data_IF_921035001735
#
_entry.id   IF_921035001735
#
_cell.length_a   1.000
_cell.length_b   1.000
_cell.length_c   1.000
_cell.angle_alpha   90.00
_cell.angle_beta   90.00
_cell.angle_gamma   90.00
#
_symmetry.space_group_name_H-M   'P 1'
#
loop_
_entity.id
_entity.type
_entity.pdbx_description
1 polymer ?
#
# COMPACT_ATOMS: atom_id res chain seq x y z
N UNK A 1 -20.78 -16.73 -31.15
CA UNK A 1 -19.09 -16.30 -30.67
C UNK A 1 -19.26 -16.00 -29.05
N UNK A 2 -18.92 -17.26 -28.66
CA UNK A 2 -19.40 -17.12 -27.26
C UNK A 2 -18.39 -16.18 -26.06
N UNK A 3 -19.23 -15.17 -25.71
CA UNK A 3 -18.56 -14.69 -24.84
C UNK A 3 -18.23 -15.86 -23.45
N UNK A 4 -16.27 -15.79 -23.66
CA UNK A 4 -15.72 -17.01 -22.97
C UNK A 4 -15.81 -15.67 -21.69
N UNK A 5 -16.79 -15.96 -20.61
CA UNK A 5 -16.14 -15.30 -19.10
C UNK A 5 -14.89 -15.75 -18.79
N UNK A 6 -14.34 -14.71 -18.33
CA UNK A 6 -12.89 -15.32 -17.71
C UNK A 6 -12.81 -15.67 -16.31
N UNK A 7 -13.63 -16.78 -16.12
CA UNK A 7 -14.21 -17.65 -14.86
C UNK A 7 -12.43 -17.40 -14.40
N UNK A 8 -12.36 -16.30 -13.56
CA UNK A 8 -11.23 -16.05 -12.89
C UNK A 8 -10.67 -17.51 -11.94
N UNK A 9 -9.54 -18.51 -12.26
CA UNK A 9 -9.19 -19.64 -12.52
C UNK A 9 -8.56 -19.58 -11.17
N UNK A 10 -7.91 -18.71 -10.31
CA UNK A 10 -7.26 -18.46 -9.65
C UNK A 10 -7.83 -18.12 -8.41
N UNK A 11 -9.55 -18.09 -7.99
CA UNK A 11 -10.19 -17.39 -7.34
C UNK A 11 -9.60 -15.84 -6.31
N UNK A 12 -8.73 -15.34 -7.21
CA UNK A 12 -8.09 -13.38 -7.00
C UNK A 12 -9.57 -12.98 -6.43
N UNK A 13 -10.57 -12.95 -6.87
CA UNK A 13 -11.60 -12.12 -6.74
C UNK A 13 -12.77 -12.82 -5.45
N UNK A 14 -12.06 -13.98 -5.07
CA UNK A 14 -13.05 -14.81 -3.41
C UNK A 14 -12.20 -13.98 -2.73
N UNK A 15 -10.97 -13.22 -2.75
CA UNK A 15 -10.46 -13.27 -1.68
C UNK A 15 -10.89 -11.26 -1.48
N UNK A 16 -11.03 -11.06 0.19
CA UNK A 16 -11.69 -9.80 0.24
C UNK A 16 -11.06 -8.80 -0.11
N UNK A 17 -11.00 -7.70 -0.63
CA UNK A 17 -10.52 -5.79 -0.53
C UNK A 17 -10.24 -6.14 1.36
N UNK A 18 -9.24 -5.12 1.42
CA UNK A 18 -8.54 -4.85 3.03
C UNK A 18 -9.56 -4.10 3.58
N UNK A 19 -10.64 -3.11 3.07
CA UNK A 19 -11.83 -2.43 3.91
C UNK A 19 -12.62 -3.12 4.63
N UNK A 20 -13.08 -4.15 3.29
CA UNK A 20 -13.92 -5.22 4.16
C UNK A 20 -13.17 -6.13 5.23
N UNK A 21 -12.07 -7.07 5.16
CA UNK A 21 -11.18 -8.25 6.13
C UNK A 21 -11.15 -7.51 7.72
N UNK A 22 -11.00 -6.43 7.09
CA UNK A 22 -9.76 -5.69 8.30
C UNK A 22 -10.96 -4.14 8.98
N UNK A 23 -12.14 -4.22 8.77
CA UNK A 23 -13.29 -3.11 9.39
C UNK A 23 -13.44 -3.60 10.55
N UNK A 24 -12.98 -2.86 11.71
CA UNK A 24 -12.64 -2.76 12.73
C UNK A 24 -11.40 -3.04 13.39
N UNK A 25 -10.20 -3.31 12.88
CA UNK A 25 -8.50 -3.12 12.99
C UNK A 25 -8.99 -1.53 14.15
N UNK A 26 -8.58 -2.02 15.01
CA UNK A 26 -8.06 -0.80 16.19
C UNK A 26 -6.85 -0.43 15.88
N UNK A 27 -6.01 0.39 16.43
CA UNK A 27 -4.91 0.82 16.87
C UNK A 27 -4.67 0.79 18.39
N UNK A 28 -5.52 0.13 19.15
CA UNK A 28 -5.07 0.38 20.52
C UNK A 28 -3.65 -0.43 21.28
N UNK A 29 -3.17 -1.51 20.03
CA UNK A 29 -1.80 -2.27 20.49
C UNK A 29 -0.85 -1.26 20.36
N UNK A 30 -0.87 -0.30 20.02
CA UNK A 30 0.40 0.96 19.20
C UNK A 30 0.61 1.75 20.80
N UNK A 31 2.01 1.60 20.99
CA UNK A 31 2.50 2.57 22.00
C UNK A 31 2.25 4.03 21.42
N UNK A 32 1.91 4.73 22.62
CA UNK A 32 2.21 6.33 22.17
C UNK A 32 3.16 6.37 20.96
N UNK A 33 4.66 6.17 20.89
CA UNK A 33 5.29 6.18 20.44
C UNK A 33 5.41 6.03 19.32
N UNK A 34 4.68 4.59 18.89
CA UNK A 34 4.39 3.88 18.01
C UNK A 34 3.44 4.36 16.85
N UNK A 35 2.39 4.73 17.37
CA UNK A 35 1.51 5.84 16.90
C UNK A 35 1.97 6.97 16.18
N UNK A 36 2.38 7.80 17.27
CA UNK A 36 3.00 9.19 17.02
C UNK A 36 3.94 8.76 15.43
N UNK A 37 4.72 7.46 15.48
CA UNK A 37 5.88 7.68 14.48
C UNK A 37 5.29 7.16 13.42
N UNK A 38 4.29 6.03 13.07
CA UNK A 38 3.68 6.04 12.11
C UNK A 38 2.34 6.78 11.35
N UNK A 39 2.17 7.99 11.90
CA UNK A 39 1.30 8.86 11.75
C UNK A 39 2.48 9.99 11.04
N UNK A 40 3.41 10.48 12.03
CA UNK A 40 3.80 10.80 10.93
C UNK A 40 4.72 10.54 9.82
N UNK A 41 5.08 8.81 9.71
CA UNK A 41 5.28 8.40 8.31
C UNK A 41 4.11 8.63 7.46
N UNK A 42 3.00 8.35 7.94
CA UNK A 42 1.94 8.66 6.53
C UNK A 42 1.40 9.54 6.24
N UNK A 43 1.90 10.65 7.32
CA UNK A 43 1.58 12.24 6.60
C UNK A 43 2.16 13.12 5.69
N UNK A 44 4.04 12.79 6.13
CA UNK A 44 4.71 13.66 5.82
C UNK A 44 6.12 13.32 5.71
N UNK A 45 6.46 11.86 6.55
CA UNK A 45 7.43 11.21 6.71
C UNK A 45 8.22 9.94 5.92
N UNK A 46 7.28 10.00 4.84
CA UNK A 46 7.39 8.90 4.07
C UNK A 46 8.42 8.85 2.88
N UNK A 47 8.75 9.69 2.75
CA UNK A 47 9.69 10.38 1.33
C UNK A 47 10.99 9.61 1.92
N UNK A 48 11.48 10.25 3.19
CA UNK A 48 13.00 10.85 3.39
C UNK A 48 13.11 8.91 3.89
N UNK A 49 11.89 8.56 4.51
CA UNK A 49 12.60 7.27 5.19
C UNK A 49 12.44 5.94 4.27
N UNK A 50 11.61 6.26 3.12
CA UNK A 50 11.40 5.07 1.97
C UNK A 50 12.78 5.24 0.89
N UNK A 51 13.15 6.28 0.61
CA UNK A 51 14.46 6.21 0.14
C UNK A 51 15.29 6.59 1.15
N UNK A 52 15.65 6.48 1.78
CA UNK A 52 16.79 5.71 2.64
C UNK A 52 16.91 4.32 2.78
N UNK A 53 15.72 3.54 2.99
CA UNK A 53 15.42 2.01 2.91
C UNK A 53 16.06 1.53 0.86
N UNK A 54 15.55 2.12 0.15
CA UNK A 54 16.18 2.29 -1.03
C UNK A 54 17.41 2.65 -1.53
N UNK A 55 18.42 2.97 -0.32
CA UNK A 55 19.71 3.51 -0.55
C UNK A 55 19.58 4.62 -1.80
N UNK A 56 18.82 5.07 -1.73
CA UNK A 56 18.71 6.54 -2.46
C UNK A 56 19.12 8.03 -1.93
N UNK A 57 19.31 7.68 -0.24
CA UNK A 57 19.68 8.58 0.30
C UNK A 57 20.40 7.89 1.99
N UNK A 58 21.21 8.68 2.27
CA UNK A 58 21.81 7.74 3.86
C UNK A 58 21.10 7.36 4.56
N UNK A 59 21.39 6.38 5.64
CA UNK A 59 20.84 5.79 5.96
C UNK A 59 21.52 6.09 7.73
N UNK A 60 20.58 7.30 8.02
CA UNK A 60 20.87 7.89 9.52
C UNK A 60 20.57 7.63 10.65
N UNK A 61 21.67 7.52 11.72
CA UNK A 61 20.98 6.55 13.11
C UNK A 61 19.09 7.11 13.71
N UNK A 62 18.31 8.40 13.34
CA UNK A 62 17.24 8.52 13.56
C UNK A 62 16.44 8.04 12.20
N UNK A 63 17.01 7.88 11.26
CA UNK A 63 15.34 7.23 9.83
C UNK A 63 15.80 5.46 10.59
N UNK A 64 17.07 4.88 11.16
CA UNK A 64 16.96 3.63 11.36
C UNK A 64 15.75 3.37 12.36
N UNK A 65 16.08 4.27 13.94
CA UNK A 65 15.46 4.19 14.80
C UNK A 65 13.57 4.54 14.27
N UNK A 66 13.52 5.29 13.58
CA UNK A 66 12.25 5.41 13.38
C UNK A 66 11.66 4.13 12.41
N UNK A 67 12.68 3.34 11.33
CA UNK A 67 12.04 2.12 11.02
C UNK A 67 11.66 1.06 11.48
N UNK A 68 12.46 0.98 12.61
CA UNK A 68 12.50 -0.35 13.60
C UNK A 68 11.38 0.18 14.48
N UNK A 69 10.67 1.53 15.01
CA UNK A 69 9.60 1.62 15.49
C UNK A 69 8.27 1.38 14.85
N UNK A 70 8.82 2.10 13.64
CA UNK A 70 7.08 1.98 12.82
C UNK A 70 7.24 0.22 12.35
N UNK A 71 8.41 -0.87 12.03
CA UNK A 71 8.34 -2.07 11.91
C UNK A 71 7.98 -2.86 13.61
N UNK A 72 8.03 -2.33 14.89
CA UNK A 72 7.55 -3.27 15.58
C UNK A 72 6.10 -2.66 15.97
N UNK A 73 6.17 -1.58 15.75
CA UNK A 73 4.44 -1.52 15.38
C UNK A 73 3.36 -2.20 14.52
N UNK A 74 3.75 -2.11 13.36
CA UNK A 74 2.97 -2.68 12.46
C UNK A 74 2.52 -4.43 12.63
N UNK A 75 4.22 -5.05 13.22
CA UNK A 75 4.38 -6.26 13.58
C UNK A 75 3.16 -7.35 15.09
N UNK A 76 2.23 -5.88 15.77
CA UNK A 76 1.21 -6.41 16.39
C UNK A 76 0.03 -6.45 15.61
N UNK A 77 0.31 -6.17 14.47
CA UNK A 77 -1.45 -6.42 13.56
C UNK A 77 -0.55 -7.26 12.23
N UNK A 78 -0.70 -8.95 12.47
CA UNK A 78 -0.46 -9.38 11.51
C UNK A 78 -1.99 -9.92 10.71
N UNK A 79 -1.84 -9.91 9.23
CA UNK A 79 -3.04 -10.28 8.93
C UNK A 79 -4.06 -11.12 9.21
N UNK A 80 -5.18 -11.57 9.79
CA UNK A 80 -6.08 -12.24 10.23
C UNK A 80 -6.04 -13.28 8.48
N UNK A 81 -6.41 -13.03 7.77
CA UNK A 81 -6.12 -13.90 6.81
C UNK A 81 -5.81 -13.14 5.30
N UNK A 82 -5.79 -13.76 4.59
CA UNK A 82 -5.25 -12.59 3.23
C UNK A 82 -6.38 -11.99 2.51
N UNK A 83 -5.79 -10.56 2.16
CA UNK A 83 -6.63 -9.80 1.19
C UNK A 83 -6.17 -9.22 0.08
N UNK A 84 -7.03 -9.17 -0.68
CA UNK A 84 -6.68 -7.76 -1.56
C UNK A 84 -6.72 -6.21 -1.43
N UNK A 85 -5.44 -5.81 -1.45
CA UNK A 85 -5.09 -4.25 -1.48
C UNK A 85 -4.65 -3.81 -2.83
N UNK A 86 -5.17 -2.51 -3.51
CA UNK A 86 -4.56 -1.88 -4.52
C UNK A 86 -3.62 -0.40 -4.30
N UNK A 87 -2.76 -0.21 -5.27
CA UNK A 87 -1.86 1.00 -5.52
C UNK A 87 -1.71 1.77 -6.25
N UNK A 88 -1.95 2.80 -6.74
CA UNK A 88 -1.92 3.16 -8.15
C UNK A 88 0.00 3.51 -7.90
N UNK A 89 0.28 3.67 -9.36
CA UNK A 89 1.14 3.91 -9.39
C UNK A 89 1.86 4.28 -10.75
N UNK A 90 2.92 4.77 -11.40
CA UNK A 90 3.29 5.10 -12.50
C UNK A 90 3.59 3.90 -13.28
N UNK A 91 3.27 3.64 -14.39
CA UNK A 91 3.86 2.91 -15.83
C UNK A 91 5.44 2.12 -15.32
N UNK A 92 5.84 3.46 -16.01
CA UNK A 92 7.02 3.84 -15.93
C UNK A 92 8.16 2.83 -14.42
N UNK A 93 7.97 2.91 -13.74
CA UNK A 93 8.57 2.00 -12.47
C UNK A 93 8.58 0.77 -13.02
N UNK A 94 7.52 -0.19 -14.06
CA UNK A 94 7.11 -1.28 -14.50
C UNK A 94 7.97 -1.82 -15.66
N UNK A 95 8.36 -0.30 -16.19
CA UNK A 95 8.32 -0.63 -17.61
C UNK A 95 7.41 -0.92 -18.64
N UNK A 96 6.06 -0.49 -18.36
CA UNK A 96 5.02 -0.48 -18.90
C UNK A 96 4.67 0.34 -19.90
N UNK A 97 4.10 0.08 -21.23
CA UNK A 97 4.11 0.60 -22.21
C UNK A 97 2.74 0.46 -23.16
N UNK A 98 2.94 -1.55 -22.52
CA UNK A 98 1.61 -2.07 -23.80
C UNK A 98 1.20 -2.85 -22.72
N UNK A 99 0.17 -3.64 -23.46
CA UNK A 99 -0.44 -5.47 -22.92
C UNK A 99 0.53 -6.13 -22.64
N UNK A 100 1.28 -6.18 -23.65
CA UNK A 100 2.74 -7.06 -24.08
C UNK A 100 4.11 -7.04 -23.05
N UNK A 101 4.23 -5.52 -22.59
CA UNK A 101 5.10 -5.52 -21.70
C UNK A 101 4.34 -5.84 -20.67
N UNK A 102 3.10 -5.81 -20.19
CA UNK A 102 2.65 -6.15 -19.12
C UNK A 102 2.27 -7.75 -18.45
N UNK A 103 2.24 -8.83 -19.98
CA UNK A 103 2.18 -9.89 -19.96
C UNK A 103 3.79 -10.74 -20.16
N UNK A 104 4.75 -9.68 -20.02
CA UNK A 104 6.22 -10.05 -19.85
C UNK A 104 6.37 -10.20 -18.68
N UNK A 105 6.23 -9.83 -17.82
CA UNK A 105 6.18 -9.42 -16.32
C UNK A 105 5.50 -10.81 -15.59
N UNK A 106 4.64 -11.00 -16.08
CA UNK A 106 3.90 -13.06 -15.38
C UNK A 106 5.42 -13.21 -14.62
N UNK A 107 5.02 -14.12 -13.40
CA UNK A 107 5.96 -14.46 -13.04
C UNK A 107 7.76 -14.16 -12.38
N UNK A 108 7.42 -12.56 -12.78
CA UNK A 108 8.39 -12.00 -12.46
C UNK A 108 8.48 -11.24 -10.95
N UNK A 109 9.35 -10.98 -10.42
CA UNK A 109 9.79 -11.11 -8.83
C UNK A 109 10.09 -9.32 -8.57
N UNK A 110 9.59 -8.87 -7.81
CA UNK A 110 10.03 -7.89 -7.55
C UNK A 110 10.45 -7.40 -6.17
N UNK A 111 11.26 -7.22 -5.66
CA UNK A 111 11.90 -6.52 -4.19
C UNK A 111 12.00 -5.11 -3.92
N UNK A 112 10.87 -4.77 -2.78
CA UNK A 112 10.55 -3.41 -1.94
C UNK A 112 11.22 -3.37 -0.76
N UNK A 113 12.09 -2.85 -0.89
CA UNK A 113 12.34 -2.40 0.13
C UNK A 113 12.28 -1.53 0.93
N UNK A 114 11.35 -0.42 0.76
CA UNK A 114 10.39 0.29 1.65
C UNK A 114 9.65 -0.14 2.29
N UNK A 115 8.33 0.49 2.94
CA UNK A 115 7.31 0.15 3.47
C UNK A 115 6.27 0.64 2.07
N UNK A 116 5.71 -0.52 1.81
CA UNK A 116 4.71 -0.49 0.72
C UNK A 116 2.94 0.17 1.07
N UNK A 117 3.06 1.47 0.82
CA UNK A 117 1.58 2.41 0.73
C UNK A 117 0.42 1.84 -0.39
N UNK A 118 -0.79 1.05 0.43
CA UNK A 118 -1.49 0.61 -0.51
C UNK A 118 -3.18 1.04 0.16
N UNK A 119 -4.11 0.93 -0.64
CA UNK A 119 -5.36 1.52 -0.61
C UNK A 119 -6.33 0.27 -0.25
N UNK A 120 -7.00 0.25 0.63
CA UNK A 120 -8.15 -0.51 1.14
C UNK A 120 -9.05 -0.99 0.08
N UNK A 121 -9.93 -0.02 -1.31
CA UNK A 121 -10.16 -0.02 -1.73
C UNK A 121 -10.08 -0.74 -3.26
N UNK A 122 -11.18 -1.26 -4.29
CA UNK A 122 -10.96 -1.73 -5.42
C UNK A 122 -10.18 -0.78 -6.24
N UNK A 123 -10.73 0.79 -6.23
CA UNK A 123 -10.14 1.66 -7.13
C UNK A 123 -9.38 2.80 -5.98
N UNK A 124 -8.26 2.34 -6.06
CA UNK A 124 -7.57 3.67 -5.29
C UNK A 124 -7.42 4.94 -5.61
N UNK A 125 -7.29 6.12 -4.89
CA UNK A 125 -6.97 7.19 -5.13
C UNK A 125 -6.14 7.83 -6.38
N UNK A 126 -6.75 8.41 -6.84
CA UNK A 126 -5.72 8.74 -7.97
C UNK A 126 -4.77 10.00 -7.97
N UNK A 127 -3.67 10.04 -8.48
CA UNK A 127 -2.23 10.90 -7.82
C UNK A 127 -2.37 11.64 -9.64
N UNK A 128 -2.70 13.35 -9.32
CA UNK A 128 -2.19 13.81 -10.75
C UNK A 128 -0.52 13.60 -11.07
N UNK A 129 -0.06 13.10 -10.18
CA UNK A 129 1.79 13.04 -10.19
C UNK A 129 1.88 12.51 -11.13
N UNK A 130 1.30 11.04 -11.60
CA UNK A 130 1.45 9.82 -12.29
C UNK A 130 0.82 10.50 -13.99
N UNK A 131 1.73 10.28 -14.85
CA UNK A 131 1.46 10.84 -16.41
C UNK A 131 0.61 9.68 -16.52
N UNK A 132 1.26 8.78 -16.72
CA UNK A 132 0.56 6.99 -17.23
C UNK A 132 0.45 6.06 -15.83
N UNK A 133 -0.76 6.11 -14.64
CA UNK A 133 -0.89 5.72 -13.64
C UNK A 133 -1.48 4.03 -14.24
N UNK A 134 -1.15 3.30 -13.61
CA UNK A 134 -1.37 1.77 -13.45
C UNK A 134 -1.67 1.66 -12.08
N UNK A 135 -2.72 0.70 -11.96
CA UNK A 135 -3.46 -0.12 -10.48
C UNK A 135 -2.48 -1.31 -10.56
N UNK A 136 -1.88 -1.73 -9.16
CA UNK A 136 -1.67 -3.06 -8.90
C UNK A 136 -2.60 -3.23 -7.91
N UNK A 137 -3.20 -4.56 -8.03
CA UNK A 137 -3.98 -5.46 -7.15
C UNK A 137 -3.09 -6.92 -6.52
N UNK A 138 -3.28 -6.35 -5.15
CA UNK A 138 -2.19 -7.03 -4.41
C UNK A 138 -3.03 -7.95 -3.68
N UNK A 139 -2.71 -9.65 -3.61
CA UNK A 139 -2.69 -10.59 -2.45
C UNK A 139 -1.90 -9.80 -1.26
N UNK A 140 -2.44 -10.11 -0.36
CA UNK A 140 -1.13 -9.68 0.80
C UNK A 140 -1.69 -11.08 1.99
N UNK A 141 -0.53 -12.13 1.92
CA UNK A 141 -0.99 -13.36 2.39
C UNK A 141 -0.81 -12.91 3.92
N UNK A 142 -2.24 -14.04 4.51
CA UNK A 142 -2.63 -13.75 6.10
C UNK A 142 -0.68 -14.18 7.06
N UNK A 143 -0.91 -13.26 7.68
CA UNK A 143 0.21 -13.00 8.59
C UNK A 143 0.93 -12.09 8.66
N UNK A 144 1.11 -11.38 7.35
CA UNK A 144 1.71 -10.24 7.09
C UNK A 144 1.42 -8.89 7.96
N UNK A 145 2.65 -8.72 8.34
CA UNK A 145 2.23 -7.27 9.19
C UNK A 145 1.71 -6.32 8.22
N UNK A 146 0.22 -5.99 8.59
CA UNK A 146 -0.37 -4.33 7.96
C UNK A 146 -1.05 -4.24 8.97
N UNK A 147 -1.25 -2.29 8.53
CA UNK A 147 -1.83 -1.40 9.44
C UNK A 147 -3.46 -0.63 8.22
N UNK A 148 -4.25 -0.70 8.65
CA UNK A 148 -5.27 0.15 7.86
C UNK A 148 -4.95 1.21 8.57
N UNK A 149 -4.77 2.64 8.28
CA UNK A 149 -4.31 4.30 8.86
C UNK A 149 -5.17 4.65 8.89
N UNK A 150 -6.40 4.21 8.28
CA UNK A 150 -7.45 4.90 8.86
C UNK A 150 -7.94 5.96 9.39
N UNK A 151 -8.50 6.04 10.75
CA UNK A 151 -8.09 7.24 12.10
C UNK A 151 -7.08 8.27 12.11
N UNK A 152 -5.64 7.34 11.76
CA UNK A 152 -3.94 7.97 12.09
C UNK A 152 -4.07 9.14 10.98
N UNK A 153 -4.85 8.49 10.01
CA UNK A 153 -4.78 9.32 8.51
C UNK A 153 -5.49 10.20 7.94
N UNK A 154 -6.49 10.73 9.24
CA UNK A 154 -7.16 11.55 8.83
C UNK A 154 -6.88 12.87 7.83
N UNK A 155 -6.46 12.99 6.82
CA UNK A 155 -7.09 14.05 6.09
C UNK A 155 -7.83 14.67 6.51
N UNK A 156 -7.88 15.70 7.34
CA UNK A 156 -9.64 16.75 7.55
C UNK A 156 -9.35 16.92 5.21
N UNK A 157 -10.78 16.42 5.10
CA UNK A 157 -11.06 16.46 3.84
C UNK A 157 -10.51 17.87 3.34
N UNK A 158 -9.50 18.63 2.75
CA UNK A 158 -9.72 19.75 2.10
C UNK A 158 -11.09 19.51 1.32
N UNK A 159 -12.05 19.68 1.31
CA UNK A 159 -12.78 20.57 0.93
C UNK A 159 -12.30 20.90 -0.39
N UNK A 160 -12.14 20.45 -1.73
CA UNK A 160 -12.20 21.21 -3.17
C UNK A 160 -13.51 21.55 -3.05
N UNK A 161 -14.28 22.01 -2.55
CA UNK A 161 -15.54 23.13 -2.65
C UNK A 161 -15.17 23.57 -3.78
N UNK A 162 -14.67 23.41 -5.29
CA UNK A 162 -15.36 24.42 -6.17
C UNK A 162 -16.47 23.69 -6.77
N UNK A 163 -17.35 24.43 -6.51
CA UNK A 163 -19.20 24.42 -6.84
C UNK A 163 -18.11 26.01 -8.16
N UNK A 164 -18.92 25.21 -9.20
CA UNK A 164 -19.99 26.13 -9.66
C UNK A 164 -19.77 25.34 -11.30
#
# INVERSE_FOLDING_TARGET
MTDEETQDDYGFDQIPLAQVALAGQGIDRLTATERTTIQVYALSGYEQINRAMRGQSPMTPGLRERIDIIRAGLRKYPLPTAVRVTRETAAELYELVDEASAHALIYSVFDEAAFLSTSALADPPHSWLHADPVILDLIVSQGTPGLLLGELAEFTREQDHRRA
#
